data_IF_132053446501
#
_entry.id   IF_132053446501
#
_cell.length_a   1.000
_cell.length_b   1.000
_cell.length_c   1.000
_cell.angle_alpha   90.00
_cell.angle_beta   90.00
_cell.angle_gamma   90.00
#
_symmetry.space_group_name_H-M   'P 1'
#
loop_
_entity.id
_entity.type
_entity.pdbx_description
1 polymer ?
#
# COMPACT_ATOMS: atom_id res chain seq x y z
N UNK A 1 21.46 -74.23 -46.01
CA UNK A 1 22.03 -73.46 -44.58
C UNK A 1 21.49 -72.19 -44.41
N UNK A 2 20.32 -71.68 -44.23
CA UNK A 2 19.72 -70.20 -43.85
C UNK A 2 20.24 -69.65 -42.96
N UNK A 3 20.53 -68.71 -43.12
CA UNK A 3 21.62 -67.91 -42.33
C UNK A 3 20.60 -66.87 -41.26
N UNK A 4 20.92 -67.46 -39.77
CA UNK A 4 20.32 -67.43 -38.89
C UNK A 4 20.91 -66.28 -38.38
N UNK A 5 22.07 -65.45 -38.99
CA UNK A 5 22.57 -64.49 -38.00
C UNK A 5 21.44 -63.38 -38.73
N UNK A 6 21.73 -63.08 -40.14
CA UNK A 6 20.36 -62.42 -40.41
C UNK A 6 19.24 -61.88 -39.93
N UNK A 7 18.50 -62.74 -39.57
CA UNK A 7 17.13 -62.54 -38.54
C UNK A 7 17.57 -61.89 -37.36
N UNK A 8 18.73 -62.52 -36.52
CA UNK A 8 18.92 -61.62 -35.37
C UNK A 8 19.06 -59.96 -35.42
N UNK A 9 19.66 -59.30 -36.34
CA UNK A 9 20.02 -58.38 -37.07
C UNK A 9 18.75 -57.49 -36.78
N UNK A 10 17.92 -58.17 -37.59
CA UNK A 10 16.95 -57.50 -38.16
C UNK A 10 15.87 -57.37 -37.21
N UNK A 11 15.81 -58.17 -36.25
CA UNK A 11 14.65 -57.92 -35.18
C UNK A 11 15.15 -57.50 -34.14
N UNK A 12 16.25 -56.65 -33.90
CA UNK A 12 17.36 -56.07 -32.89
C UNK A 12 16.80 -54.63 -33.65
N UNK A 13 17.21 -54.23 -34.69
CA UNK A 13 16.80 -53.00 -35.56
C UNK A 13 15.39 -52.36 -35.31
N UNK A 14 14.51 -53.51 -35.39
CA UNK A 14 13.26 -53.75 -35.14
C UNK A 14 12.63 -52.92 -34.00
N UNK A 15 13.40 -53.43 -32.91
CA UNK A 15 13.23 -53.05 -31.34
C UNK A 15 13.59 -51.74 -31.02
N UNK A 16 14.56 -51.24 -31.88
CA UNK A 16 15.18 -50.33 -31.45
C UNK A 16 14.73 -48.95 -32.05
N UNK A 17 14.08 -49.16 -33.30
CA UNK A 17 12.86 -48.35 -33.77
C UNK A 17 11.48 -48.24 -33.42
N UNK A 18 11.28 -49.57 -32.31
CA UNK A 18 10.16 -49.07 -31.78
C UNK A 18 10.53 -48.46 -30.22
N UNK A 19 11.87 -48.57 -29.66
CA UNK A 19 11.84 -47.68 -28.70
C UNK A 19 11.97 -46.47 -28.61
N UNK A 20 12.60 -46.17 -29.67
CA UNK A 20 13.19 -44.42 -30.05
C UNK A 20 12.10 -43.87 -30.41
N UNK A 21 11.11 -44.16 -31.45
CA UNK A 21 9.48 -44.02 -31.33
C UNK A 21 9.11 -43.66 -29.73
N UNK A 22 8.84 -44.74 -29.31
CA UNK A 22 8.00 -44.57 -27.86
C UNK A 22 8.65 -43.90 -27.65
N UNK A 23 9.56 -43.59 -27.08
CA UNK A 23 10.38 -41.96 -26.29
C UNK A 23 10.63 -40.77 -27.04
N UNK A 24 10.20 -41.06 -28.35
CA UNK A 24 10.18 -39.56 -28.95
C UNK A 24 8.73 -39.26 -28.57
N UNK A 25 7.76 -40.00 -28.97
CA UNK A 25 6.31 -39.49 -28.15
C UNK A 25 6.13 -39.05 -26.93
N UNK A 26 7.03 -39.74 -25.81
CA UNK A 26 6.84 -39.24 -24.71
C UNK A 26 7.46 -37.95 -24.51
N UNK A 27 8.73 -37.90 -25.35
CA UNK A 27 9.22 -36.12 -24.96
C UNK A 27 8.28 -35.25 -25.59
N UNK A 28 7.66 -35.61 -27.12
CA UNK A 28 6.91 -34.51 -27.38
C UNK A 28 5.41 -34.40 -26.41
N UNK A 29 4.68 -34.93 -25.50
CA UNK A 29 4.03 -35.13 -24.61
C UNK A 29 4.28 -34.32 -23.49
N UNK A 30 5.33 -34.57 -23.22
CA UNK A 30 6.10 -33.74 -22.11
C UNK A 30 6.12 -32.10 -22.10
N UNK A 31 6.69 -32.04 -23.46
CA UNK A 31 7.32 -30.53 -23.62
C UNK A 31 6.02 -29.72 -24.13
N UNK A 32 4.80 -30.68 -24.70
CA UNK A 32 3.26 -30.07 -24.78
C UNK A 32 2.63 -29.44 -23.96
N UNK A 33 3.42 -30.41 -22.31
CA UNK A 33 2.26 -30.57 -21.18
C UNK A 33 3.03 -29.11 -20.18
N UNK A 34 4.53 -29.20 -20.66
CA UNK A 34 5.31 -27.69 -19.69
C UNK A 34 4.85 -26.42 -20.65
N UNK A 35 4.20 -26.86 -21.61
CA UNK A 35 4.46 -25.86 -22.42
C UNK A 35 2.51 -24.82 -22.53
N UNK A 36 1.56 -25.82 -21.83
CA UNK A 36 0.17 -25.89 -21.44
C UNK A 36 0.69 -25.00 -19.75
N UNK A 37 1.38 -25.73 -19.66
CA UNK A 37 1.14 -24.98 -17.88
C UNK A 37 1.72 -23.69 -18.39
N UNK A 38 2.97 -23.89 -18.80
CA UNK A 38 3.91 -21.91 -18.79
C UNK A 38 2.40 -20.84 -19.29
N UNK A 39 1.43 -21.68 -20.54
CA UNK A 39 0.60 -20.55 -20.85
C UNK A 39 -0.26 -20.47 -19.88
N UNK A 40 -1.34 -21.72 -19.07
CA UNK A 40 -2.14 -21.35 -18.41
C UNK A 40 -1.11 -20.40 -16.70
N UNK A 41 0.13 -20.81 -16.33
CA UNK A 41 0.38 -19.68 -15.60
C UNK A 41 0.15 -18.06 -15.82
N UNK A 42 0.93 -18.06 -17.33
CA UNK A 42 1.30 -16.64 -17.85
C UNK A 42 -0.51 -16.17 -18.05
N UNK A 43 -1.44 -16.53 -18.47
CA UNK A 43 -2.78 -16.64 -18.52
C UNK A 43 -3.03 -16.18 -16.94
N UNK A 44 -2.79 -16.80 -16.40
CA UNK A 44 -3.20 -16.44 -14.84
C UNK A 44 -2.83 -14.86 -14.45
N UNK A 45 -1.48 -15.17 -14.62
CA UNK A 45 -0.74 -14.25 -14.25
C UNK A 45 -1.27 -12.82 -14.66
N UNK A 46 -1.43 -12.64 -16.39
CA UNK A 46 -2.47 -11.79 -17.05
C UNK A 46 -3.88 -11.22 -16.65
N UNK A 47 -4.52 -12.51 -16.31
CA UNK A 47 -5.89 -12.16 -16.33
C UNK A 47 -5.30 -11.76 -14.39
N UNK A 48 -5.00 -12.13 -13.51
CA UNK A 48 -4.84 -11.44 -12.14
C UNK A 48 -4.23 -10.15 -12.51
N UNK A 49 -3.36 -9.71 -12.94
CA UNK A 49 -2.66 -8.32 -13.31
C UNK A 49 -3.93 -7.53 -13.87
N UNK A 50 -4.51 -8.56 -15.23
CA UNK A 50 -5.89 -7.22 -15.31
C UNK A 50 -7.02 -7.06 -15.06
N UNK A 51 -6.90 -8.02 -14.05
CA UNK A 51 -8.18 -7.38 -12.57
C UNK A 51 -7.40 -6.78 -11.76
N UNK A 52 -6.36 -6.45 -11.12
CA UNK A 52 -6.04 -5.58 -10.78
C UNK A 52 -6.00 -4.17 -11.74
N UNK A 53 -5.37 -4.27 -13.23
CA UNK A 53 -5.73 -2.90 -13.72
C UNK A 53 -7.12 -2.49 -14.24
N UNK A 54 -7.80 -3.08 -14.31
CA UNK A 54 -9.30 -3.19 -14.64
C UNK A 54 -10.11 -2.92 -13.47
N UNK A 55 -9.76 -2.79 -12.52
CA UNK A 55 -10.48 -2.40 -10.78
C UNK A 55 -9.77 -0.89 -10.88
N UNK A 56 -9.67 -0.09 -11.81
CA UNK A 56 -9.21 1.32 -11.50
C UNK A 56 -10.19 2.24 -12.52
N UNK A 57 -11.33 1.67 -13.35
CA UNK A 57 -12.24 2.16 -13.60
C UNK A 57 -12.86 2.36 -12.12
N UNK A 58 -12.67 3.39 -11.39
CA UNK A 58 -13.66 3.74 -10.30
C UNK A 58 -14.25 4.23 -10.69
N UNK A 59 -15.91 4.01 -11.06
CA UNK A 59 -17.22 4.01 -11.22
C UNK A 59 -17.41 4.58 -10.13
N UNK A 60 -17.18 6.11 -9.61
CA UNK A 60 -17.41 6.55 -8.46
C UNK A 60 -19.14 6.57 -8.67
N UNK A 61 -20.02 5.85 -7.76
CA UNK A 61 -21.40 6.14 -7.17
C UNK A 61 -22.25 7.09 -8.14
N UNK A 62 -23.63 6.00 -8.87
CA UNK A 62 -24.37 6.41 -9.01
C UNK A 62 -25.18 6.31 -7.70
N UNK A 63 -26.26 6.91 -7.33
CA UNK A 63 -26.80 7.17 -6.19
C UNK A 63 -27.09 7.13 -4.56
N UNK A 64 -26.87 8.54 -4.26
CA UNK A 64 -28.01 9.05 -3.63
C UNK A 64 -28.22 10.40 -4.09
N UNK A 65 -29.56 10.87 -4.13
CA UNK A 65 -29.88 12.70 -4.11
C UNK A 65 -30.11 13.17 -3.29
N UNK A 66 -28.55 14.43 -3.40
CA UNK A 66 -28.14 15.34 -2.77
C UNK A 66 -27.76 16.16 -3.76
N UNK A 67 -28.26 17.44 -3.63
CA UNK A 67 -27.92 18.34 -4.77
C UNK A 67 -26.83 19.02 -4.43
N UNK A 68 -25.20 19.17 -4.84
CA UNK A 68 -24.34 19.69 -5.84
C UNK A 68 -23.44 19.13 -6.83
N UNK A 69 -23.37 19.04 -8.04
CA UNK A 69 -22.83 19.13 -8.93
C UNK A 69 -21.60 19.29 -8.45
N UNK A 70 -19.96 18.49 -8.39
CA UNK A 70 -19.46 18.91 -8.69
C UNK A 70 -18.28 17.61 -9.01
N UNK A 71 -17.91 17.67 -10.41
CA UNK A 71 -17.13 17.19 -11.30
C UNK A 71 -16.30 16.03 -10.74
N UNK A 72 -16.44 14.87 -10.63
CA UNK A 72 -15.93 13.92 -10.36
C UNK A 72 -14.51 14.06 -9.47
N UNK A 73 -14.44 14.69 -7.98
CA UNK A 73 -13.59 14.67 -7.51
C UNK A 73 -12.62 13.43 -7.18
N UNK A 74 -11.60 13.80 -7.59
CA UNK A 74 -10.41 12.53 -7.30
C UNK A 74 -9.75 12.67 -5.84
N UNK A 75 -10.12 11.43 -5.06
CA UNK A 75 -9.05 11.16 -3.93
C UNK A 75 -8.25 10.42 -3.78
N UNK A 76 -6.99 11.20 -3.56
CA UNK A 76 -5.81 10.62 -3.48
C UNK A 76 -5.50 10.34 -2.13
N UNK A 77 -5.12 8.91 -1.79
CA UNK A 77 -5.04 8.77 -0.08
C UNK A 77 -3.31 8.12 -0.36
N UNK A 78 -2.96 8.39 1.16
CA UNK A 78 -1.33 8.61 1.20
C UNK A 78 -1.47 7.68 2.32
N UNK A 79 -0.75 6.89 2.77
CA UNK A 79 -0.04 6.27 3.71
C UNK A 79 1.36 6.36 4.18
N UNK A 80 1.22 7.26 5.47
CA UNK A 80 2.55 7.40 6.39
C UNK A 80 2.45 7.16 7.81
N UNK A 81 3.03 6.10 8.65
CA UNK A 81 2.95 5.78 10.07
C UNK A 81 2.99 6.94 10.68
N UNK A 82 3.69 7.99 10.92
CA UNK A 82 4.47 8.88 11.70
C UNK A 82 4.21 10.07 10.96
N UNK A 83 3.25 10.83 10.72
CA UNK A 83 3.43 12.48 9.69
C UNK A 83 3.94 13.38 11.00
N UNK A 84 4.36 12.82 12.04
CA UNK A 84 4.87 14.14 12.89
C UNK A 84 6.60 14.05 12.95
N UNK A 85 7.16 13.22 12.74
CA UNK A 85 8.40 12.93 12.87
C UNK A 85 9.50 13.54 12.47
N UNK A 86 9.23 14.07 11.12
CA UNK A 86 10.20 14.48 10.66
C UNK A 86 11.00 14.13 9.72
N UNK A 87 11.01 12.75 9.15
CA UNK A 87 12.12 11.98 8.57
C UNK A 87 11.67 12.91 6.62
N UNK A 88 13.00 12.46 6.25
CA UNK A 88 12.92 12.13 5.07
C UNK A 88 11.80 11.83 4.17
N UNK A 89 11.44 11.24 4.56
CA UNK A 89 10.08 10.68 3.85
C UNK A 89 8.69 11.35 3.86
N UNK A 90 8.44 12.02 4.78
CA UNK A 90 7.73 13.52 5.25
C UNK A 90 7.51 14.46 4.29
N UNK A 91 9.05 14.47 4.14
CA UNK A 91 9.41 15.93 3.51
C UNK A 91 8.40 15.56 1.47
N UNK A 92 8.97 14.42 1.44
CA UNK A 92 8.33 13.94 0.12
C UNK A 92 7.37 13.81 -0.25
N UNK A 93 6.09 13.20 1.21
CA UNK A 93 5.03 13.07 1.28
C UNK A 93 4.05 15.08 0.94
N UNK A 94 4.73 15.74 1.88
CA UNK A 94 4.35 17.28 1.96
C UNK A 94 4.82 17.96 0.90
N UNK A 95 5.61 17.67 0.11
CA UNK A 95 5.91 18.19 -1.50
C UNK A 95 4.78 17.93 -2.16
N UNK A 96 4.38 16.49 -2.22
CA UNK A 96 3.37 15.79 -3.12
C UNK A 96 2.20 16.44 -2.50
N UNK A 97 1.77 16.13 -1.14
CA UNK A 97 0.64 17.26 -1.10
C UNK A 97 0.39 18.81 -1.45
N UNK A 98 1.79 19.48 -1.57
CA UNK A 98 1.83 21.13 -2.15
C UNK A 98 1.54 21.21 -3.28
N UNK A 99 1.84 20.29 -3.99
CA UNK A 99 1.78 20.03 -5.81
C UNK A 99 0.40 20.34 -5.82
N UNK A 100 -0.58 19.12 -5.06
CA UNK A 100 -1.64 18.43 -4.98
C UNK A 100 -2.60 20.21 -4.64
N UNK A 101 -2.37 20.93 -3.72
CA UNK A 101 -2.59 21.78 -3.64
C UNK A 101 -2.86 22.96 -4.76
N UNK A 102 -1.90 23.21 -5.73
CA UNK A 102 -1.29 23.88 -6.51
C UNK A 102 -2.56 23.69 -7.66
N UNK A 103 -2.68 22.15 -7.56
CA UNK A 103 -3.46 21.18 -8.96
C UNK A 103 -5.01 21.85 -8.68
N UNK A 104 -5.05 21.86 -7.36
CA UNK A 104 -6.36 22.34 -6.60
C UNK A 104 -7.33 23.61 -7.02
N UNK A 105 -6.19 24.47 -6.88
CA UNK A 105 -6.06 26.28 -6.90
C UNK A 105 -5.82 26.37 -8.49
N UNK A 106 -5.54 25.52 -9.54
CA UNK A 106 -5.55 25.48 -11.04
C UNK A 106 -7.04 25.32 -11.35
N UNK A 107 -7.37 24.39 -10.79
CA UNK A 107 -9.34 24.03 -11.26
C UNK A 107 -9.76 22.40 -11.34
N UNK A 108 -8.05 21.75 -10.49
CA UNK A 108 -8.15 20.18 -10.54
C UNK A 108 -9.43 20.47 -9.24
N UNK A 109 -10.15 18.96 -9.24
CA UNK A 109 -10.85 18.69 -8.26
C UNK A 109 -10.48 17.30 -7.96
N UNK A 110 -9.60 17.93 -6.67
CA UNK A 110 -8.48 16.83 -6.02
C UNK A 110 -8.87 16.62 -4.32
N UNK A 111 -9.17 15.84 -3.67
CA UNK A 111 -9.15 15.42 -2.19
C UNK A 111 -7.99 14.86 -1.68
N UNK A 112 -7.55 15.01 -0.50
CA UNK A 112 -6.41 13.47 0.48
C UNK A 112 -6.55 13.10 1.62
N UNK A 113 -6.86 11.87 1.63
CA UNK A 113 -6.58 11.77 2.76
C UNK A 113 -5.03 10.87 3.40
N UNK A 114 -4.49 10.85 4.61
CA UNK A 114 -3.49 10.77 5.02
C UNK A 114 -3.41 9.28 5.81
N UNK A 115 -3.32 8.37 5.60
CA UNK A 115 -3.83 7.48 6.66
C UNK A 115 -2.49 7.01 7.70
N UNK A 116 -2.98 7.49 9.17
CA UNK A 116 -1.73 7.41 10.06
C UNK A 116 -1.82 6.71 11.03
N UNK A 117 -0.75 6.11 11.76
CA UNK A 117 -0.87 6.05 13.02
C UNK A 117 -0.58 6.59 14.19
N UNK A 118 0.19 7.85 14.13
CA UNK A 118 0.34 9.13 14.99
C UNK A 118 -1.09 8.99 15.95
N UNK A 119 -0.55 8.84 17.49
CA UNK A 119 -1.41 8.92 18.38
C UNK A 119 -2.39 10.00 17.79
N UNK A 120 -3.52 9.40 18.30
CA UNK A 120 -5.00 10.47 18.42
C UNK A 120 -4.78 10.87 20.00
N UNK A 121 -3.84 11.98 19.87
CA UNK A 121 -4.32 12.29 21.30
C UNK A 121 -4.96 12.54 21.79
N UNK A 122 -6.56 12.65 21.63
CA UNK A 122 -7.35 12.29 22.01
C UNK A 122 -8.20 11.07 22.19
N UNK A 123 -7.77 9.93 22.15
CA UNK A 123 -8.01 9.03 22.76
C UNK A 123 -7.49 7.98 23.48
N UNK A 124 -6.30 8.94 24.34
CA UNK A 124 -6.13 7.71 25.27
C UNK A 124 -4.98 8.88 26.20
N UNK A 125 -5.97 8.99 27.50
CA UNK A 125 -5.14 9.98 28.57
C UNK A 125 -3.15 9.55 28.96
N UNK A 126 -2.27 9.29 28.34
CA UNK A 126 -1.45 8.74 28.35
C UNK A 126 -0.70 9.59 28.15
N UNK A 127 0.02 10.73 28.87
CA UNK A 127 0.80 11.65 29.25
C UNK A 127 2.35 10.56 28.51
N UNK A 128 2.78 10.29 27.08
CA UNK A 128 4.00 9.42 27.07
C UNK A 128 4.84 10.09 25.71
N UNK A 129 5.22 11.21 25.59
CA UNK A 129 6.80 10.78 24.46
C UNK A 129 6.57 11.49 23.86
N UNK A 130 6.16 12.61 23.33
CA UNK A 130 6.86 13.46 22.12
C UNK A 130 8.17 13.68 22.74
N UNK A 131 9.17 12.59 21.32
CA UNK A 131 10.67 13.22 22.20
C UNK A 131 10.73 14.66 21.00
N UNK A 132 10.44 15.25 22.00
CA UNK A 132 11.48 16.96 21.40
C UNK A 132 12.64 16.85 21.87
N UNK A 133 13.42 16.61 20.21
CA UNK A 133 14.23 17.00 20.50
C UNK A 133 14.87 18.56 20.43
N UNK A 134 14.59 18.80 21.51
CA UNK A 134 15.14 20.16 22.18
C UNK A 134 16.68 20.08 23.00
N UNK A 135 18.11 19.89 22.46
CA UNK A 135 19.25 20.58 23.44
C UNK A 135 19.20 22.10 24.13
N UNK A 136 18.18 21.51 25.02
CA UNK A 136 18.57 22.85 26.21
C UNK A 136 18.74 22.19 27.37
N UNK A 137 19.56 22.10 28.04
CA UNK A 137 19.46 22.16 29.52
C UNK A 137 19.08 24.12 30.23
N UNK A 138 18.34 24.05 31.35
CA UNK A 138 17.76 25.56 32.01
C UNK A 138 16.28 24.98 32.92
N UNK A 139 16.84 24.58 34.05
CA UNK A 139 15.54 25.41 35.02
C UNK A 139 14.60 25.43 35.21
N UNK A 140 13.68 24.10 36.30
CA UNK A 140 13.36 24.74 37.47
C UNK A 140 12.32 25.52 37.88
N UNK A 141 10.66 24.44 38.23
CA UNK A 141 10.15 24.78 38.96
C UNK A 141 9.00 25.64 38.96
N UNK A 142 7.30 25.04 39.32
CA UNK A 142 6.20 25.98 39.23
C UNK A 142 4.80 24.79 39.84
N UNK A 143 4.29 24.84 40.32
CA UNK A 143 2.81 24.11 40.85
C UNK A 143 1.97 24.93 40.45
N UNK A 144 0.62 24.35 40.64
CA UNK A 144 -0.68 25.15 39.89
C UNK A 144 -1.29 25.08 38.87
N UNK A 145 -2.60 25.00 38.95
CA UNK A 145 -3.68 24.24 39.23
C UNK A 145 -4.98 24.21 38.05
N UNK A 146 -6.18 23.22 38.36
CA UNK A 146 -7.12 23.13 38.05
C UNK A 146 -7.45 23.81 36.75
N UNK A 147 -8.33 22.73 35.51
CA UNK A 147 -8.93 24.03 34.40
C UNK A 147 -10.02 22.48 33.51
N UNK A 148 -11.27 21.98 34.55
CA UNK A 148 -11.30 20.86 33.56
C UNK A 148 -12.21 21.79 32.51
N UNK A 149 -11.58 20.84 31.28
CA UNK A 149 -12.44 21.58 29.76
C UNK A 149 -12.52 19.85 29.27
N UNK A 150 -13.39 19.34 28.75
CA UNK A 150 -13.57 18.05 28.36
C UNK A 150 -14.21 18.63 27.03
N UNK A 151 -12.25 19.08 26.25
CA UNK A 151 -12.00 19.31 24.78
C UNK A 151 -12.03 17.94 24.09
N UNK A 152 -13.36 17.49 23.84
CA UNK A 152 -13.61 16.62 22.77
C UNK A 152 -11.75 17.20 21.66
N UNK A 153 -10.82 16.83 21.61
CA UNK A 153 -9.76 17.04 20.96
C UNK A 153 -10.28 16.94 19.25
N UNK A 154 -11.21 17.89 18.84
CA UNK A 154 -11.23 17.56 17.32
C UNK A 154 -9.97 17.12 16.35
N UNK A 155 -10.16 16.44 15.37
CA UNK A 155 -9.27 16.18 13.99
C UNK A 155 -8.72 17.44 13.60
N UNK A 156 -9.47 18.63 13.82
CA UNK A 156 -8.82 20.24 13.74
C UNK A 156 -7.57 20.32 14.15
N UNK A 157 -7.57 19.79 15.67
CA UNK A 157 -6.18 20.33 16.75
C UNK A 157 -5.34 19.33 15.73
N UNK A 158 -5.24 18.21 15.51
CA UNK A 158 -4.19 17.53 15.25
C UNK A 158 -3.48 17.87 14.19
N UNK A 159 -4.58 18.44 12.89
CA UNK A 159 -4.39 18.78 11.73
C UNK A 159 -3.55 20.16 11.61
N UNK A 160 -4.11 21.15 12.64
CA UNK A 160 -3.45 22.26 13.16
C UNK A 160 -1.84 21.96 13.54
N UNK A 161 -1.74 21.24 14.26
CA UNK A 161 -0.16 20.81 14.78
C UNK A 161 0.69 20.60 14.22
N UNK A 162 -0.05 18.95 13.20
CA UNK A 162 0.73 19.10 12.03
C UNK A 162 1.79 19.79 10.95
N UNK A 163 0.58 20.63 10.30
CA UNK A 163 0.40 21.86 9.59
C UNK A 163 1.30 22.98 9.86
N UNK A 164 1.30 23.22 11.02
CA UNK A 164 2.33 23.95 12.00
C UNK A 164 4.15 23.36 11.91
N UNK A 165 3.91 22.28 12.47
CA UNK A 165 5.17 21.52 11.86
C UNK A 165 5.42 21.43 11.01
N UNK A 166 5.10 21.38 10.12
CA UNK A 166 5.23 21.19 8.19
C UNK A 166 5.91 22.54 8.00
N UNK A 167 5.25 23.52 8.26
CA UNK A 167 5.65 25.07 7.74
C UNK A 167 6.86 25.10 8.58
N UNK A 168 7.17 24.75 10.27
CA UNK A 168 8.26 25.38 10.77
C UNK A 168 9.62 24.53 10.59
N UNK A 169 9.62 23.00 9.85
CA UNK A 169 10.40 22.50 9.81
C UNK A 169 10.92 22.12 8.24
N UNK A 170 10.08 22.37 7.55
CA UNK A 170 10.03 22.17 5.95
C UNK A 170 10.14 23.23 4.93
N UNK A 171 9.29 24.40 5.24
CA UNK A 171 9.04 25.64 4.77
C UNK A 171 8.20 25.62 3.76
N UNK A 172 7.42 24.70 3.90
CA UNK A 172 5.85 23.80 3.18
C UNK A 172 4.82 24.53 3.57
N UNK A 173 3.99 25.22 2.57
CA UNK A 173 2.91 25.81 3.05
C UNK A 173 1.81 25.08 2.06
N UNK A 174 0.57 24.60 2.83
CA UNK A 174 -0.44 23.68 2.07
C UNK A 174 -1.42 24.42 2.07
N UNK A 175 -2.13 24.65 0.64
CA UNK A 175 -3.37 25.62 0.39
C UNK A 175 -4.36 24.91 1.48
N UNK A 176 -5.05 25.95 1.78
CA UNK A 176 -5.82 26.20 2.97
C UNK A 176 -7.79 25.38 2.25
N UNK A 177 -7.29 25.68 0.81
CA UNK A 177 -8.57 25.11 -0.04
C UNK A 177 -8.80 23.56 -0.31
N UNK A 178 -7.08 22.63 -0.03
CA UNK A 178 -7.35 21.33 -0.07
C UNK A 178 -8.27 20.82 0.70
N UNK A 179 -8.97 20.10 0.48
CA UNK A 179 -9.52 19.27 1.84
C UNK A 179 -8.58 18.10 1.87
N UNK A 180 -7.78 18.03 3.04
CA UNK A 180 -7.25 17.06 3.44
C UNK A 180 -7.68 16.32 5.11
N UNK A 181 -7.77 14.89 4.70
CA UNK A 181 -8.58 14.35 5.96
C UNK A 181 -7.19 12.82 6.64
N UNK A 182 -7.24 13.43 7.82
CA UNK A 182 -6.37 12.45 8.34
C UNK A 182 -7.45 10.80 9.08
N UNK A 183 -6.68 10.13 8.55
CA UNK A 183 -7.89 8.93 9.26
C UNK A 183 -6.68 8.30 10.07
N UNK A 184 -6.89 8.22 11.47
CA UNK A 184 -6.31 7.73 11.96
C UNK A 184 -6.44 5.75 12.64
N UNK A 185 -5.17 5.01 12.06
CA UNK A 185 -5.38 4.03 11.90
C UNK A 185 -5.04 2.79 13.53
N UNK A 186 -5.80 3.75 14.67
CA UNK A 186 -5.66 2.88 15.97
C UNK A 186 -6.28 1.56 16.06
N UNK A 187 -5.12 1.03 16.74
CA UNK A 187 -5.48 -0.37 16.97
C UNK A 187 -4.89 -1.41 16.52
N UNK A 188 -5.34 -1.45 14.61
CA UNK A 188 -4.89 -2.41 14.19
C UNK A 188 -3.20 -2.52 13.47
N UNK A 189 -2.81 -1.60 13.41
CA UNK A 189 -1.24 -1.77 13.17
C UNK A 189 -0.36 -2.86 14.22
N UNK A 190 -0.78 -1.98 15.02
CA UNK A 190 -0.02 -3.04 16.43
C UNK A 190 -0.15 -4.63 16.46
N UNK A 191 -1.40 -4.83 15.60
CA UNK A 191 -1.42 -6.87 14.86
C UNK A 191 -0.66 -6.98 14.28
N UNK A 192 -0.80 -5.77 13.36
CA UNK A 192 -0.53 -6.27 11.50
C UNK A 192 1.56 -5.88 11.34
N UNK A 193 1.86 -5.05 12.80
CA UNK A 193 3.50 -4.83 12.44
C UNK A 193 4.06 -6.17 12.53
N UNK A 194 4.97 -6.53 12.02
CA UNK A 194 5.85 -7.76 12.31
C UNK A 194 6.81 -7.92 13.21
N UNK A 195 6.54 -8.96 14.41
CA UNK A 195 7.07 -8.85 15.49
C UNK A 195 8.23 -9.76 15.05
N UNK A 196 9.71 -9.08 14.36
CA UNK A 196 10.65 -10.01 14.32
C UNK A 196 11.80 -9.36 13.32
N UNK A 197 12.91 -9.71 12.93
CA UNK A 197 13.78 -9.58 11.90
C UNK A 197 13.56 -9.82 10.48
N UNK A 198 11.94 -10.47 10.16
CA UNK A 198 11.75 -10.74 9.28
C UNK A 198 10.99 -9.58 8.29
N UNK A 199 12.43 -10.13 6.72
CA UNK A 199 12.33 -9.55 5.98
C UNK A 199 11.47 -8.34 5.50
N UNK A 200 11.67 -7.32 4.40
CA UNK A 200 11.03 -6.55 3.44
C UNK A 200 9.85 -7.00 2.81
N UNK A 201 9.66 -8.37 2.43
CA UNK A 201 8.35 -9.02 2.10
C UNK A 201 7.05 -8.56 2.60
N UNK A 202 7.44 -9.38 4.08
CA UNK A 202 6.68 -9.13 5.15
C UNK A 202 5.48 -7.66 5.49
N UNK A 203 6.68 -6.91 5.65
CA UNK A 203 6.31 -5.63 5.79
C UNK A 203 5.40 -5.03 4.54
N UNK A 204 5.49 -5.07 3.05
CA UNK A 204 5.10 -4.92 2.15
C UNK A 204 3.93 -5.73 1.95
N UNK A 205 3.80 -7.02 2.33
CA UNK A 205 2.47 -7.56 2.95
C UNK A 205 1.30 -6.94 3.57
N UNK A 206 2.06 -6.75 4.80
CA UNK A 206 1.46 -6.04 5.91
C UNK A 206 0.61 -4.49 5.36
N UNK A 207 1.80 -3.46 4.69
CA UNK A 207 1.04 -2.42 4.05
C UNK A 207 0.01 -2.62 2.63
N UNK A 208 0.36 -3.60 2.10
CA UNK A 208 -1.29 -4.20 1.42
C UNK A 208 -2.18 -4.71 2.03
N UNK A 209 -2.23 -5.17 3.12
CA UNK A 209 -3.20 -5.60 3.71
C UNK A 209 -3.99 -4.51 4.41
N UNK A 210 -3.20 -3.69 5.28
CA UNK A 210 -3.59 -2.44 5.39
C UNK A 210 -3.87 -1.57 4.92
N UNK A 211 -3.48 -1.33 3.52
CA UNK A 211 -4.48 -0.28 2.25
C UNK A 211 -5.28 -1.16 1.82
N UNK A 212 -6.02 -2.45 2.08
CA UNK A 212 -7.39 -2.77 1.56
C UNK A 212 -8.27 -2.53 3.29
N UNK A 213 -7.93 -2.82 4.20
CA UNK A 213 -8.31 -3.00 5.50
C UNK A 213 -9.21 -1.06 5.22
N UNK A 214 -8.21 -0.27 5.40
CA UNK A 214 -8.11 1.42 4.38
C UNK A 214 -9.29 1.33 3.73
N UNK A 215 -9.00 0.43 2.18
CA UNK A 215 -10.01 0.51 1.04
C UNK A 215 -11.73 0.49 1.79
N UNK A 216 -11.77 -0.60 2.92
CA UNK A 216 -12.79 -1.28 3.32
C UNK A 216 -13.52 -0.43 4.43
N UNK A 217 -13.15 0.95 4.34
CA UNK A 217 -13.72 1.93 5.47
C UNK A 217 -14.22 2.98 5.05
N UNK A 218 -13.80 3.36 3.25
CA UNK A 218 -14.86 4.07 2.58
C UNK A 218 -15.76 3.62 1.68
#
# INVERSE_FOLDING_TARGET
MFNQSLLLDTVDASVMIVLASTLLLVATIALIAVVVVAAAFIFICRCRFQRIRKGSKFHLGADDGSASSRVGEKTIAFYHPRCSAGGGGERVLWKIIQCLGEIRESGGCVSVAIYTADPNEGADGTNNGIAVCSADEGQRGGKEESGNEDAVVSDSSYKERVMKHVKDRFGIEVSSKLPIKFVHIDNEWRKLAPKGPVSMIAESIATVKLALAALNKF
#
